data_IF_223937786099
#
_entry.id   IF_223937786099
#
_cell.length_a   1.000
_cell.length_b   1.000
_cell.length_c   1.000
_cell.angle_alpha   90.00
_cell.angle_beta   90.00
_cell.angle_gamma   90.00
#
_symmetry.space_group_name_H-M   'P 1'
#
loop_
_entity.id
_entity.type
_entity.pdbx_description
1 polymer ?
#
# COMPACT_ATOMS: atom_id res chain seq x y z
N UNK A 1 22.83 -7.15 15.07
CA UNK A 1 21.91 -6.79 16.23
C UNK A 1 20.38 -6.26 15.37
N UNK A 2 20.36 -4.97 15.06
CA UNK A 2 19.36 -4.59 14.59
C UNK A 2 18.88 -5.13 13.17
N UNK A 3 19.55 -5.44 12.15
CA UNK A 3 19.47 -6.57 10.87
C UNK A 3 18.20 -7.87 11.71
N UNK A 4 18.98 -8.55 12.90
CA UNK A 4 18.82 -9.83 13.57
C UNK A 4 17.07 -9.62 13.85
N UNK A 5 16.76 -8.25 14.59
CA UNK A 5 16.07 -7.84 15.19
C UNK A 5 14.74 -7.63 13.81
N UNK A 6 14.74 -6.98 13.23
CA UNK A 6 14.14 -7.00 11.64
C UNK A 6 13.72 -7.79 11.09
N UNK A 7 14.69 -9.11 10.63
CA UNK A 7 14.56 -10.30 9.98
C UNK A 7 14.25 -11.73 10.88
N UNK A 8 14.50 -11.16 12.44
CA UNK A 8 13.76 -12.08 13.16
C UNK A 8 12.36 -11.83 13.75
N UNK A 9 12.04 -11.13 13.99
CA UNK A 9 10.57 -10.48 14.40
C UNK A 9 9.49 -10.44 13.36
N UNK A 10 8.65 -11.17 13.42
CA UNK A 10 7.01 -11.15 12.84
C UNK A 10 5.69 -10.90 13.62
N UNK A 11 5.80 -11.02 14.69
CA UNK A 11 5.27 -9.92 16.02
C UNK A 11 5.28 -8.98 16.57
N UNK A 12 4.83 -8.41 17.01
CA UNK A 12 4.71 -6.85 18.35
C UNK A 12 5.51 -7.32 19.33
N UNK A 13 4.89 -8.61 20.07
CA UNK A 13 5.55 -9.36 21.39
C UNK A 13 6.80 -9.56 21.36
N UNK A 14 7.43 -9.85 20.25
CA UNK A 14 8.61 -10.41 20.15
C UNK A 14 9.67 -9.00 20.25
N UNK A 15 8.89 -8.04 19.78
CA UNK A 15 10.51 -6.90 19.78
C UNK A 15 10.46 -5.33 21.26
N UNK A 16 9.53 -5.69 21.70
CA UNK A 16 8.87 -4.77 22.58
C UNK A 16 9.81 -4.69 23.97
N UNK A 17 10.69 -5.80 24.21
CA UNK A 17 11.85 -5.83 25.53
C UNK A 17 12.76 -5.32 25.12
N UNK A 18 13.31 -5.54 23.57
CA UNK A 18 14.30 -5.20 23.27
C UNK A 18 14.48 -3.49 22.64
N UNK A 19 13.49 -2.59 22.14
CA UNK A 19 13.23 -1.56 22.31
C UNK A 19 13.19 -0.77 23.76
N UNK A 20 13.03 -1.33 24.46
CA UNK A 20 12.68 -0.79 26.23
C UNK A 20 14.18 -1.19 26.51
N UNK A 21 15.04 -2.08 26.26
CA UNK A 21 16.65 -1.75 26.86
C UNK A 21 16.99 -0.82 25.98
N UNK A 22 16.99 -0.21 24.99
CA UNK A 22 17.54 1.11 24.23
C UNK A 22 17.45 2.26 25.31
N UNK A 23 18.39 2.95 25.41
CA UNK A 23 18.32 3.99 26.94
C UNK A 23 17.66 5.57 25.81
N UNK A 24 16.67 6.01 26.47
CA UNK A 24 15.40 6.86 25.99
C UNK A 24 16.43 7.84 24.85
N UNK A 25 17.27 8.51 25.31
CA UNK A 25 18.35 9.23 24.11
C UNK A 25 19.02 8.91 23.36
N UNK A 26 18.80 7.63 23.06
CA UNK A 26 19.50 6.97 21.57
C UNK A 26 18.59 6.05 20.61
N UNK A 27 16.58 6.24 21.58
CA UNK A 27 15.24 5.74 20.44
C UNK A 27 15.23 5.76 19.35
N UNK A 28 15.63 7.15 19.19
CA UNK A 28 15.78 7.63 18.03
C UNK A 28 16.52 7.51 16.53
N UNK A 29 18.10 7.00 17.03
CA UNK A 29 18.73 6.31 16.15
C UNK A 29 17.94 5.09 16.00
N UNK A 30 17.93 4.05 16.57
CA UNK A 30 17.48 2.79 16.72
C UNK A 30 15.85 2.79 15.24
N UNK A 31 14.86 4.04 15.60
CA UNK A 31 13.78 4.06 14.47
C UNK A 31 14.57 4.52 12.92
N UNK A 32 15.86 5.09 13.02
CA UNK A 32 16.32 5.62 11.79
C UNK A 32 16.89 3.94 11.08
N UNK A 33 17.46 3.68 12.13
CA UNK A 33 18.13 1.86 11.79
C UNK A 33 16.75 1.06 11.00
N UNK A 34 16.22 0.82 11.68
CA UNK A 34 14.88 0.06 11.70
C UNK A 34 14.34 0.52 10.39
N UNK A 35 14.29 1.70 10.21
CA UNK A 35 13.30 2.42 8.30
C UNK A 35 14.93 2.16 7.29
N UNK A 36 15.75 2.42 7.50
CA UNK A 36 17.41 2.28 6.48
C UNK A 36 17.23 0.79 6.58
N UNK A 37 17.19 -0.47 7.24
CA UNK A 37 17.14 -2.00 6.94
C UNK A 37 15.83 -1.80 6.24
N UNK A 38 14.86 -1.62 6.78
CA UNK A 38 13.14 -1.85 5.73
C UNK A 38 13.33 -1.62 4.18
N UNK A 39 14.50 -1.19 3.63
CA UNK A 39 14.64 -0.37 2.76
C UNK A 39 15.16 -2.25 1.59
N UNK A 40 15.68 -2.41 2.37
CA UNK A 40 16.14 -4.10 1.81
C UNK A 40 15.31 -5.46 1.71
N UNK A 41 14.20 -5.23 2.82
CA UNK A 41 13.40 -5.88 2.97
C UNK A 41 12.25 -6.54 2.35
N UNK A 42 11.64 -7.53 2.42
CA UNK A 42 10.82 -8.09 1.70
C UNK A 42 9.27 -6.93 2.25
N UNK A 43 8.16 -7.52 1.44
CA UNK A 43 7.01 -6.74 1.63
C UNK A 43 6.47 -7.07 2.95
N UNK A 44 6.31 -8.54 3.28
CA UNK A 44 5.94 -8.45 4.81
C UNK A 44 6.51 -8.15 5.89
N UNK A 45 7.99 -8.81 6.18
CA UNK A 45 8.67 -7.48 6.82
C UNK A 45 8.32 -5.84 6.94
N UNK A 46 8.72 -5.29 6.08
CA UNK A 46 7.94 -3.99 5.96
C UNK A 46 6.89 -4.18 6.38
N UNK A 47 5.59 -4.50 6.54
CA UNK A 47 3.98 -4.21 7.08
C UNK A 47 4.42 -4.90 8.56
N UNK A 48 5.39 -5.97 8.55
CA UNK A 48 5.13 -6.33 10.19
C UNK A 48 5.93 -5.28 11.06
N UNK A 49 6.78 -4.73 10.83
CA UNK A 49 7.89 -3.59 11.52
C UNK A 49 7.03 -2.01 11.61
N UNK A 50 5.88 -2.01 10.36
CA UNK A 50 5.71 -1.05 10.51
C UNK A 50 4.30 -1.16 12.23
N UNK A 51 3.80 -2.22 12.04
CA UNK A 51 2.67 -3.18 13.14
C UNK A 51 3.42 -2.59 14.33
N UNK A 52 4.47 -3.48 14.55
CA UNK A 52 5.38 -3.50 15.65
C UNK A 52 5.80 -1.77 16.29
N UNK A 53 6.29 -0.89 14.92
CA UNK A 53 6.59 0.74 15.49
C UNK A 53 5.29 1.15 16.08
N UNK A 54 4.08 1.20 15.15
CA UNK A 54 2.65 1.65 15.47
C UNK A 54 2.43 0.78 17.20
N UNK A 55 2.42 -0.39 17.42
CA UNK A 55 2.07 -0.84 19.14
C UNK A 55 3.33 -0.03 20.12
N UNK A 56 4.54 0.36 19.47
CA UNK A 56 5.65 0.62 20.07
C UNK A 56 5.16 2.31 21.03
N UNK A 57 4.53 2.78 19.52
CA UNK A 57 4.07 4.51 20.13
C UNK A 57 2.84 4.72 20.94
N UNK A 58 1.97 3.82 20.20
CA UNK A 58 0.29 4.28 20.76
C UNK A 58 0.26 2.94 21.64
N UNK A 59 0.59 1.77 22.03
CA UNK A 59 -0.17 1.30 22.98
C UNK A 59 0.73 0.71 24.20
N UNK A 60 2.03 0.70 24.02
CA UNK A 60 2.94 0.12 24.84
C UNK A 60 3.67 1.30 25.54
N UNK A 61 3.56 2.55 24.66
CA UNK A 61 4.07 3.76 24.85
C UNK A 61 6.29 3.45 25.11
N UNK A 62 6.82 2.67 24.80
CA UNK A 62 7.84 2.52 24.71
C UNK A 62 8.69 3.62 23.58
N UNK A 63 8.00 4.29 22.91
CA UNK A 63 8.41 5.31 22.36
C UNK A 63 7.41 6.52 22.38
N UNK A 64 7.87 7.42 22.66
CA UNK A 64 7.20 8.90 22.36
C UNK A 64 6.83 9.62 21.28
N UNK A 65 5.73 10.17 20.60
CA UNK A 65 5.94 10.86 19.11
C UNK A 65 7.04 11.62 18.96
N UNK A 66 7.57 12.29 20.05
CA UNK A 66 8.46 13.10 19.40
C UNK A 66 9.96 12.24 18.94
N UNK A 67 10.49 11.21 19.93
CA UNK A 67 11.22 10.12 19.66
C UNK A 67 11.44 9.86 18.40
N UNK A 68 10.13 9.47 17.88
CA UNK A 68 9.55 8.80 16.80
C UNK A 68 9.79 9.64 15.28
N UNK A 69 9.30 10.58 15.72
CA UNK A 69 9.20 11.83 14.72
C UNK A 69 10.49 11.96 14.28
N UNK A 70 11.66 12.39 15.44
CA UNK A 70 13.17 12.22 15.26
C UNK A 70 13.49 11.59 14.04
N UNK A 71 13.50 10.17 14.87
CA UNK A 71 14.15 8.75 14.14
C UNK A 71 13.83 9.01 12.29
N UNK A 72 12.55 8.71 12.26
CA UNK A 72 11.90 8.89 11.17
C UNK A 72 12.62 10.24 9.85
N UNK A 73 12.61 11.51 10.57
CA UNK A 73 13.26 12.87 10.20
C UNK A 73 14.78 12.46 9.79
N UNK A 74 15.46 11.66 10.37
CA UNK A 74 16.54 11.37 9.79
C UNK A 74 16.47 10.14 8.97
N UNK A 75 16.00 9.14 8.67
CA UNK A 75 15.73 8.52 7.86
C UNK A 75 15.06 9.03 6.43
N UNK A 76 14.59 10.28 6.77
CA UNK A 76 13.16 10.68 5.21
C UNK A 76 14.97 11.53 4.30
N UNK A 77 15.42 12.41 5.71
CA UNK A 77 16.66 12.96 4.92
C UNK A 77 17.74 12.46 4.18
N UNK A 78 17.69 10.73 3.80
CA UNK A 78 18.75 10.22 3.18
C UNK A 78 18.00 10.15 1.71
N UNK A 79 16.51 9.63 1.57
CA UNK A 79 15.73 8.72 1.18
C UNK A 79 16.21 9.58 -0.96
N UNK A 80 15.94 11.04 -0.72
CA UNK A 80 16.69 11.39 -2.35
C UNK A 80 17.99 10.70 -2.59
N UNK A 81 18.89 10.80 -1.95
CA UNK A 81 19.94 10.10 -2.51
C UNK A 81 19.85 8.43 -3.05
N UNK A 82 19.08 7.98 -1.97
CA UNK A 82 19.30 6.96 -2.33
C UNK A 82 18.12 6.26 -3.31
N UNK A 83 16.97 7.43 -3.78
CA UNK A 83 16.37 7.38 -4.86
C UNK A 83 17.23 7.84 -6.32
N UNK A 84 18.19 8.17 -6.40
CA UNK A 84 19.37 7.68 -7.27
C UNK A 84 19.42 6.47 -8.13
N UNK A 85 19.85 5.30 -7.49
CA UNK A 85 20.00 4.36 -7.28
C UNK A 85 19.14 3.03 -7.55
N UNK A 86 18.21 3.50 -6.62
CA UNK A 86 16.73 2.48 -6.25
C UNK A 86 15.64 3.60 -6.73
N UNK A 87 15.25 3.90 -7.80
CA UNK A 87 13.59 4.64 -8.25
C UNK A 87 12.75 4.24 -7.38
N UNK A 88 12.77 2.72 -7.07
CA UNK A 88 11.47 2.07 -7.01
C UNK A 88 11.39 2.42 -5.48
N UNK A 89 12.30 2.89 -5.33
CA UNK A 89 11.74 3.13 -3.35
C UNK A 89 10.98 3.60 -2.93
N UNK A 90 9.83 4.29 -3.40
CA UNK A 90 8.80 5.07 -3.40
C UNK A 90 7.16 4.27 -3.16
N UNK A 91 7.67 2.78 -4.19
CA UNK A 91 7.04 1.51 -3.94
C UNK A 91 7.26 1.34 -2.40
N UNK A 92 8.09 1.24 -1.96
CA UNK A 92 8.26 0.93 -0.63
C UNK A 92 7.74 1.26 0.91
N UNK A 93 7.80 2.74 0.79
CA UNK A 93 7.71 3.67 1.58
C UNK A 93 6.29 3.83 2.17
N UNK A 94 5.03 3.37 1.07
CA UNK A 94 3.61 3.29 1.74
C UNK A 94 3.82 2.36 2.37
N UNK A 95 4.68 1.26 2.24
CA UNK A 95 4.18 -0.28 3.26
C UNK A 95 4.42 0.05 4.34
N UNK A 96 5.07 1.07 5.03
CA UNK A 96 5.61 1.53 6.43
C UNK A 96 5.75 2.47 7.03
N UNK A 97 5.31 3.41 5.91
CA UNK A 97 4.46 5.14 6.31
C UNK A 97 2.85 4.57 6.20
N UNK A 98 2.28 4.12 5.54
CA UNK A 98 0.78 3.53 5.46
C UNK A 98 0.09 3.22 6.60
N UNK A 99 1.01 2.46 7.52
CA UNK A 99 0.35 1.92 8.76
C UNK A 99 0.31 3.11 9.80
N UNK A 100 1.59 4.03 9.77
CA UNK A 100 1.97 4.86 10.53
C UNK A 100 0.75 6.22 10.19
N UNK A 101 0.30 6.19 9.50
CA UNK A 101 -1.07 7.51 8.78
C UNK A 101 -2.21 6.58 9.45
N UNK A 102 -2.53 5.47 8.33
CA UNK A 102 -3.84 4.83 9.35
C UNK A 102 -4.08 4.87 10.87
N UNK A 103 -3.11 4.74 11.53
CA UNK A 103 -2.84 4.59 12.92
C UNK A 103 -3.01 5.83 13.10
N UNK A 104 -3.17 6.82 12.68
CA UNK A 104 -3.08 8.68 12.97
C UNK A 104 -1.56 8.74 13.96
N UNK A 105 -0.98 8.42 14.10
CA UNK A 105 0.56 8.76 14.80
C UNK A 105 1.18 9.86 13.76
N UNK A 106 1.06 10.00 12.40
CA UNK A 106 1.31 10.87 11.64
C UNK A 106 0.78 11.26 11.25
N UNK A 107 0.19 12.48 10.08
CA UNK A 107 -0.82 13.13 9.49
C UNK A 107 0.29 13.64 8.34
N UNK A 108 -0.51 13.67 7.21
CA UNK A 108 -0.06 14.08 6.04
C UNK A 108 0.75 15.38 5.94
N UNK A 109 0.53 16.25 6.66
CA UNK A 109 1.50 17.38 7.39
C UNK A 109 2.65 17.39 8.35
N UNK A 110 2.72 15.92 8.66
CA UNK A 110 3.69 16.03 9.49
C UNK A 110 4.89 14.77 8.37
N UNK A 111 4.09 14.31 7.65
CA UNK A 111 5.04 13.57 6.50
C UNK A 111 5.79 14.47 5.88
N UNK A 112 5.22 16.00 5.58
CA UNK A 112 5.78 16.74 4.45
C UNK A 112 6.93 17.37 5.48
N UNK A 113 6.43 17.69 6.60
CA UNK A 113 7.35 18.22 7.60
C UNK A 113 8.58 17.31 8.06
N UNK A 114 8.52 16.20 7.90
CA UNK A 114 9.92 15.13 7.89
C UNK A 114 10.49 15.17 6.85
N UNK A 115 9.90 15.47 5.77
CA UNK A 115 10.21 14.78 4.02
C UNK A 115 10.75 16.35 3.56
N UNK A 116 11.47 17.38 4.20
CA UNK A 116 12.07 18.29 3.71
C UNK A 116 12.81 18.71 3.00
N UNK A 117 13.91 17.70 3.23
CA UNK A 117 15.50 17.30 1.92
C UNK A 117 14.78 16.72 0.30
N UNK A 118 13.98 15.91 0.70
CA UNK A 118 12.98 15.22 -0.68
C UNK A 118 12.61 16.11 -1.32
N UNK A 119 11.97 17.20 -0.91
CA UNK A 119 10.56 17.97 -1.21
C UNK A 119 11.71 19.22 -2.18
N UNK A 120 13.07 19.29 -1.40
CA UNK A 120 13.66 20.12 -2.34
C UNK A 120 14.43 19.78 -3.16
N UNK A 121 14.38 18.30 -3.49
CA UNK A 121 14.94 17.64 -4.36
C UNK A 121 14.53 17.27 -5.80
N UNK A 122 12.97 17.92 -5.27
CA UNK A 122 11.87 18.18 -6.38
C UNK A 122 11.01 16.50 -6.27
N UNK A 123 11.40 15.36 -5.38
CA UNK A 123 10.66 14.20 -4.99
C UNK A 123 9.52 14.07 -4.24
N UNK A 124 9.02 15.12 -3.60
CA UNK A 124 8.22 15.33 -2.61
C UNK A 124 6.29 14.92 -3.41
N UNK A 125 6.41 15.26 -5.03
CA UNK A 125 5.67 14.85 -5.45
C UNK A 125 5.42 13.08 -5.79
N UNK A 126 6.90 12.59 -5.48
CA UNK A 126 6.33 10.89 -5.92
C UNK A 126 5.86 10.25 -4.73
N UNK A 127 6.36 10.87 -3.34
CA UNK A 127 6.30 10.42 -2.05
C UNK A 127 4.76 10.45 -1.98
N UNK A 128 4.21 11.45 -2.30
CA UNK A 128 2.37 12.27 -2.04
C UNK A 128 1.84 11.30 -2.94
N UNK A 129 1.77 11.21 -4.15
CA UNK A 129 1.43 9.84 -4.99
C UNK A 129 1.37 8.95 -4.56
N UNK A 130 2.19 8.05 -4.46
CA UNK A 130 2.62 6.81 -3.76
C UNK A 130 1.85 6.30 -2.59
N UNK A 131 1.92 7.32 -1.24
CA UNK A 131 1.25 7.51 -0.02
C UNK A 131 -0.62 7.46 0.02
N UNK A 132 -0.42 8.66 -1.05
CA UNK A 132 -2.40 8.73 -1.76
C UNK A 132 -3.07 7.54 -2.37
N UNK A 133 -2.20 6.55 -2.95
CA UNK A 133 -2.47 5.43 -3.72
C UNK A 133 -2.68 4.35 -2.70
N UNK A 134 -1.58 4.29 -2.31
CA UNK A 134 -1.59 2.96 -1.04
C UNK A 134 -2.77 3.36 0.15
N UNK A 135 -2.89 4.37 0.13
CA UNK A 135 -3.80 4.42 1.30
C UNK A 135 -5.49 4.45 0.78
N UNK A 136 -6.12 5.02 -0.72
CA UNK A 136 -7.36 4.88 -1.29
C UNK A 136 -7.43 3.39 -1.24
N UNK A 137 -6.13 2.79 -1.88
CA UNK A 137 -6.28 1.11 -2.12
C UNK A 137 -6.16 0.64 -0.67
N UNK A 138 -5.98 0.92 0.26
CA UNK A 138 -6.16 0.34 1.69
C UNK A 138 -7.15 0.58 2.62
N UNK A 139 -8.22 1.21 2.11
CA UNK A 139 -9.46 2.22 2.72
C UNK A 139 -10.25 2.13 1.40
N UNK A 140 -10.59 3.45 1.31
CA UNK A 140 -11.06 3.92 -0.32
C UNK A 140 -10.59 5.84 -0.23
N UNK A 141 -10.82 6.08 -1.40
CA UNK A 141 -11.14 7.66 -1.90
C UNK A 141 -11.45 8.10 -0.85
N UNK A 142 -12.83 7.87 -0.34
CA UNK A 142 -13.53 8.91 0.26
C UNK A 142 -12.75 9.09 1.90
N UNK A 143 -12.26 7.93 2.39
CA UNK A 143 -11.58 8.36 3.89
C UNK A 143 -10.38 9.06 3.16
N UNK A 144 -9.29 8.97 2.18
CA UNK A 144 -8.82 9.65 1.77
C UNK A 144 -8.76 11.09 1.89
N UNK A 145 -9.74 11.47 1.37
CA UNK A 145 -10.49 13.00 1.19
C UNK A 145 -10.30 13.48 2.76
N UNK A 146 -11.35 12.57 3.55
CA UNK A 146 -11.37 12.94 5.01
C UNK A 146 -10.12 13.05 5.65
N UNK A 147 -9.32 12.09 4.94
CA UNK A 147 -7.88 12.24 5.83
C UNK A 147 -7.03 13.79 5.42
N UNK A 148 -7.09 13.98 4.27
CA UNK A 148 -6.72 15.25 3.75
C UNK A 148 -6.90 16.31 4.29
N UNK A 149 -8.47 17.00 4.29
CA UNK A 149 -9.21 17.68 5.11
C UNK A 149 -8.65 17.87 6.95
N UNK A 150 -8.60 16.76 7.15
CA UNK A 150 -8.80 16.74 8.81
C UNK A 150 -6.42 16.86 8.90
N UNK A 151 -5.61 16.49 7.31
CA UNK A 151 -4.30 16.67 8.00
C UNK A 151 -4.54 18.15 7.50
N UNK A 152 -4.90 19.00 7.15
CA UNK A 152 -4.64 20.55 6.64
C UNK A 152 -3.61 20.48 5.78
N UNK A 153 -3.34 19.42 5.00
CA UNK A 153 -1.99 19.39 4.23
C UNK A 153 -2.36 20.53 2.42
N UNK A 154 -1.21 21.09 2.24
CA UNK A 154 -1.43 21.77 0.72
C UNK A 154 -0.92 20.63 0.19
N UNK A 155 -1.53 20.78 -1.44
CA UNK A 155 -0.19 20.07 -2.50
C UNK A 155 0.81 20.84 -2.66
N UNK A 156 1.22 22.21 -2.21
CA UNK A 156 2.31 23.23 -1.85
C UNK A 156 3.33 22.84 -0.83
N UNK A 157 2.89 22.00 0.13
CA UNK A 157 3.56 21.38 0.90
C UNK A 157 4.67 20.18 0.50
N UNK A 158 4.24 19.61 -0.74
CA UNK A 158 5.40 18.52 -1.64
C UNK A 158 5.80 18.81 -2.80
N UNK A 159 5.05 19.82 -3.21
CA UNK A 159 5.64 20.61 -4.80
C UNK A 159 5.26 21.97 -5.29
N UNK A 160 6.28 22.72 -6.29
CA UNK A 160 5.95 24.00 -6.48
C UNK A 160 4.70 24.25 -7.19
N UNK A 161 3.94 25.47 -6.45
CA UNK A 161 2.82 25.41 -7.13
C UNK A 161 2.54 25.47 -8.82
N UNK A 162 3.22 25.72 -9.25
CA UNK A 162 3.48 25.19 -11.04
C UNK A 162 2.97 23.87 -11.19
N UNK A 163 3.47 23.03 -10.30
CA UNK A 163 3.56 21.54 -11.04
C UNK A 163 1.79 21.16 -10.77
N UNK A 164 1.07 21.67 -9.47
CA UNK A 164 0.32 21.02 -9.32
C UNK A 164 -1.12 20.50 -10.34
N UNK A 165 -1.53 21.73 -10.63
CA UNK A 165 -2.24 21.42 -11.66
C UNK A 165 -2.48 20.07 -12.46
N UNK A 166 -1.36 20.05 -13.50
CA UNK A 166 -0.60 18.90 -13.83
C UNK A 166 -0.35 17.86 -13.25
N UNK A 167 0.34 17.31 -11.53
CA UNK A 167 0.06 16.74 -11.17
C UNK A 167 -1.25 15.73 -10.62
N UNK A 168 -2.19 16.62 -10.07
CA UNK A 168 -3.59 16.26 -10.27
C UNK A 168 -3.96 15.48 -11.04
N UNK A 169 -4.19 16.28 -12.29
CA UNK A 169 -4.97 15.70 -13.73
C UNK A 169 -4.09 14.26 -14.08
N UNK A 170 -2.72 13.58 -14.14
CA UNK A 170 -2.01 12.97 -14.45
C UNK A 170 -2.03 11.52 -13.28
N UNK A 171 -2.45 12.23 -12.17
CA UNK A 171 -2.52 10.91 -10.90
C UNK A 171 -4.67 10.54 -10.60
N UNK A 172 -5.34 11.35 -11.61
CA UNK A 172 -6.47 11.49 -11.25
C UNK A 172 -7.08 11.56 -9.62
N UNK A 173 -6.04 12.82 -8.91
CA UNK A 173 -6.54 13.12 -7.79
C UNK A 173 -7.72 14.44 -7.68
N UNK A 174 -8.26 14.66 -8.67
CA UNK A 174 -9.35 15.75 -9.02
C UNK A 174 -10.37 15.63 -7.76
N UNK A 175 -10.90 14.41 -6.99
CA UNK A 175 -11.64 14.16 -6.06
C UNK A 175 -11.11 15.17 -4.87
N UNK A 176 -9.86 15.43 -4.66
CA UNK A 176 -9.25 15.91 -3.57
C UNK A 176 -9.48 17.52 -3.86
N UNK A 177 -9.59 17.84 -4.96
CA UNK A 177 -10.25 19.47 -5.35
C UNK A 177 -11.77 19.32 -5.37
N UNK A 178 -12.25 18.98 -6.20
CA UNK A 178 -13.60 18.77 -6.71
C UNK A 178 -14.50 17.50 -5.61
N UNK A 179 -14.56 17.85 -4.82
CA UNK A 179 -15.06 17.25 -3.35
C UNK A 179 -16.60 15.90 -3.95
N UNK A 180 -17.08 16.55 -5.06
CA UNK A 180 -17.84 14.91 -5.82
C UNK A 180 -17.50 14.16 -6.17
N UNK A 181 -17.61 13.30 -5.24
CA UNK A 181 -16.60 11.67 -5.35
C UNK A 181 -17.23 11.01 -6.64
N UNK A 182 -18.89 11.32 -7.15
CA UNK A 182 -19.24 10.57 -8.17
C UNK A 182 -18.64 10.65 -9.24
N UNK A 183 -17.58 11.61 -9.50
CA UNK A 183 -16.70 11.93 -10.83
C UNK A 183 -15.73 11.03 -10.76
N UNK A 184 -14.78 10.50 -9.35
CA UNK A 184 -13.46 10.25 -9.36
C UNK A 184 -13.99 8.12 -9.49
N UNK A 185 -15.01 7.83 -9.44
CA UNK A 185 -15.58 6.76 -9.69
C UNK A 185 -15.85 6.27 -10.94
N UNK A 186 -15.53 7.81 -11.90
CA UNK A 186 -16.46 7.28 -13.15
C UNK A 186 -15.40 7.33 -14.54
N UNK A 187 -13.67 8.13 -13.83
CA UNK A 187 -12.95 8.88 -14.18
C UNK A 187 -11.59 7.73 -13.98
N UNK A 188 -11.26 6.73 -13.14
CA UNK A 188 -10.43 5.82 -12.61
C UNK A 188 -9.96 4.58 -13.30
N UNK A 189 -9.48 5.14 -14.97
CA UNK A 189 -9.45 4.43 -16.02
C UNK A 189 -7.59 4.52 -15.97
N UNK A 190 -6.51 4.36 -15.74
CA UNK A 190 -5.37 4.89 -16.03
C UNK A 190 -4.40 3.49 -14.90
N UNK A 191 -3.80 3.23 -16.00
CA UNK A 191 -3.47 0.93 -15.85
C UNK A 191 -2.07 1.53 -15.25
N UNK A 192 -1.58 0.35 -14.68
CA UNK A 192 -0.27 0.22 -14.62
C UNK A 192 -0.19 0.13 -13.33
N UNK A 193 0.10 0.96 -12.04
CA UNK A 193 0.12 0.79 -10.93
C UNK A 193 -0.66 0.41 -10.10
N UNK A 194 -1.94 0.90 -10.18
CA UNK A 194 -3.19 0.62 -9.52
C UNK A 194 -3.44 -1.54 -9.71
N UNK A 195 -2.68 -2.11 -10.65
CA UNK A 195 -3.40 -3.21 -11.15
C UNK A 195 -2.67 -4.42 -10.12
N UNK A 196 -1.37 -4.06 -9.81
CA UNK A 196 -0.51 -4.57 -9.05
C UNK A 196 -1.06 -4.22 -7.32
N UNK A 197 -1.84 -3.32 -7.21
CA UNK A 197 -2.13 -2.77 -5.95
C UNK A 197 -3.56 -3.68 -5.84
N UNK A 198 -4.68 -3.26 -6.58
CA UNK A 198 -5.87 -4.42 -6.68
C UNK A 198 -5.54 -5.97 -6.82
N UNK A 199 -4.62 -6.02 -7.43
CA UNK A 199 -4.16 -7.75 -7.09
C UNK A 199 -4.14 -8.10 -5.82
N UNK A 200 -3.16 -7.18 -5.12
CA UNK A 200 -2.50 -7.78 -3.96
C UNK A 200 -3.43 -7.57 -2.58
N UNK A 201 -4.68 -7.08 -3.18
CA UNK A 201 -5.93 -6.44 -1.96
C UNK A 201 -7.22 -7.78 -1.98
N UNK A 202 -7.36 -7.99 -3.16
CA UNK A 202 -8.07 -8.61 -3.83
C UNK A 202 -7.60 -10.45 -3.43
N UNK A 203 -5.81 -10.57 -3.16
CA UNK A 203 -5.20 -11.56 -2.48
C UNK A 203 -5.43 -12.09 -1.05
N UNK A 204 -5.45 -10.66 -0.40
CA UNK A 204 -5.35 -10.47 1.25
C UNK A 204 -7.09 -10.56 1.60
N UNK A 205 -8.03 -10.30 0.69
CA UNK A 205 -9.13 -10.32 1.04
C UNK A 205 -9.56 -11.73 0.97
N UNK A 206 -9.39 -12.39 -0.24
CA UNK A 206 -9.98 -14.17 -0.53
C UNK A 206 -9.01 -14.90 0.06
N UNK A 207 -7.72 -14.56 0.65
CA UNK A 207 -6.48 -15.30 1.65
C UNK A 207 -7.52 -15.63 2.76
N UNK A 208 -7.29 -14.24 3.23
CA UNK A 208 -8.07 -14.08 4.35
C UNK A 208 -9.78 -14.71 5.18
N UNK A 209 -10.01 -15.30 3.48
CA UNK A 209 -11.57 -15.70 3.88
C UNK A 209 -12.65 -15.08 4.11
N UNK A 210 -12.39 -13.78 3.77
CA UNK A 210 -12.91 -12.32 4.31
C UNK A 210 -14.72 -12.44 3.30
N UNK A 211 -15.78 -12.22 3.84
CA UNK A 211 -17.06 -12.54 3.23
C UNK A 211 -17.28 -12.17 2.09
N UNK A 212 -18.14 -12.82 0.75
CA UNK A 212 -18.23 -12.16 -0.28
C UNK A 212 -18.60 -10.78 -0.60
N UNK A 213 -19.59 -10.53 0.49
CA UNK A 213 -20.43 -9.37 0.28
C UNK A 213 -19.28 -8.09 0.85
N UNK A 214 -18.23 -8.36 1.65
CA UNK A 214 -16.90 -7.44 2.10
C UNK A 214 -16.34 -7.28 0.92
N UNK A 215 -15.98 -8.39 -0.06
CA UNK A 215 -15.74 -8.14 -1.29
C UNK A 215 -15.78 -7.50 -2.69
N UNK A 216 -17.32 -8.08 -2.75
CA UNK A 216 -18.17 -7.27 -3.60
C UNK A 216 -18.17 -5.24 -2.97
N UNK A 217 -18.14 -5.12 -1.95
CA UNK A 217 -18.23 -4.00 -1.30
C UNK A 217 -17.07 -3.25 -1.30
N UNK A 218 -15.61 -3.86 -1.33
CA UNK A 218 -14.62 -3.47 -1.59
C UNK A 218 -14.08 -2.81 -3.27
N UNK A 219 -14.84 -3.92 -4.24
CA UNK A 219 -15.06 -3.63 -5.34
C UNK A 219 -15.29 -2.75 -5.43
N UNK A 220 -17.23 -2.69 -5.34
CA UNK A 220 -17.78 -1.60 -5.50
C UNK A 220 -17.40 0.18 -5.25
N UNK A 221 -16.32 -0.32 -4.37
CA UNK A 221 -16.04 1.34 -3.21
C UNK A 221 -14.48 1.51 -4.32
N UNK A 222 -13.93 0.78 -4.91
CA UNK A 222 -12.83 1.29 -5.40
C UNK A 222 -12.38 1.09 -7.06
N UNK A 223 -13.15 0.12 -7.56
CA UNK A 223 -13.09 -0.47 -8.72
C UNK A 223 -14.63 0.55 -9.56
N UNK A 224 -14.26 1.36 -10.17
CA UNK A 224 -15.08 2.65 -10.86
C UNK A 224 -16.14 1.82 -11.78
N UNK A 225 -14.88 1.04 -13.05
CA UNK A 225 -16.06 0.56 -14.34
C UNK A 225 -14.95 -0.98 -13.91
N UNK A 226 -15.91 -1.81 -14.22
CA UNK A 226 -15.39 -3.21 -14.55
C UNK A 226 -15.04 -3.20 -15.50
N UNK A 227 -13.73 -3.69 -16.35
CA UNK A 227 -13.41 -3.74 -17.64
C UNK A 227 -12.30 -4.85 -17.87
N UNK A 228 -11.83 -4.78 -18.91
CA UNK A 228 -11.09 -5.64 -19.44
C UNK A 228 -9.94 -6.32 -18.63
N UNK A 229 -9.27 -5.33 -17.72
CA UNK A 229 -8.08 -5.09 -17.29
C UNK A 229 -8.66 -5.78 -15.93
N UNK A 230 -9.51 -5.28 -14.78
CA UNK A 230 -10.04 -6.06 -13.68
C UNK A 230 -10.11 -7.45 -13.89
N UNK A 231 -11.21 -7.78 -14.85
CA UNK A 231 -11.33 -9.43 -14.77
C UNK A 231 -10.14 -9.84 -15.36
N UNK A 232 -9.28 -9.44 -15.67
CA UNK A 232 -7.81 -10.20 -15.82
C UNK A 232 -6.94 -10.28 -14.41
N UNK A 233 -7.03 -9.11 -13.63
CA UNK A 233 -6.70 -9.57 -12.28
C UNK A 233 -7.51 -10.19 -11.61
N UNK A 234 -8.92 -9.98 -11.35
CA UNK A 234 -9.80 -10.77 -10.76
C UNK A 234 -9.50 -12.24 -10.39
N UNK A 235 -9.53 -12.53 -12.04
CA UNK A 235 -9.22 -14.07 -12.54
C UNK A 235 -8.06 -14.64 -12.11
N UNK A 236 -6.86 -13.48 -11.97
CA UNK A 236 -5.31 -13.99 -11.83
C UNK A 236 -5.24 -14.43 -10.40
N UNK A 237 -5.47 -13.72 -9.42
CA UNK A 237 -6.15 -13.98 -7.91
C UNK A 237 -6.51 -14.74 -7.68
N UNK A 238 -7.95 -15.30 -8.04
CA UNK A 238 -8.96 -16.18 -7.79
C UNK A 238 -8.18 -17.70 -8.25
N UNK A 239 -7.18 -17.50 -9.00
CA UNK A 239 -6.77 -18.96 -9.50
C UNK A 239 -5.76 -18.95 -8.41
N UNK A 240 -4.71 -17.74 -8.59
CA UNK A 240 -3.79 -17.95 -7.49
C UNK A 240 -3.84 -18.46 -5.74
N UNK A 241 -5.08 -17.88 -5.33
CA UNK A 241 -5.88 -18.51 -4.10
C UNK A 241 -6.09 -19.95 -3.78
N UNK A 242 -6.22 -20.49 -5.21
CA UNK A 242 -6.21 -21.79 -4.90
C UNK A 242 -5.58 -22.49 -5.18
N UNK A 243 -4.39 -22.53 -5.33
CA UNK A 243 -3.09 -23.15 -5.72
C UNK A 243 -2.35 -23.32 -4.49
N UNK A 244 -2.22 -24.94 -4.34
CA UNK A 244 -0.84 -25.37 -3.51
C UNK A 244 1.03 -24.80 -3.96
N UNK A 245 0.99 -24.97 -2.84
CA UNK A 245 2.43 -24.33 -3.20
C UNK A 245 3.31 -25.56 -4.16
N UNK A 246 2.63 -26.49 -4.56
CA UNK A 246 3.20 -27.34 -5.68
C UNK A 246 3.03 -27.15 -6.82
N UNK A 247 1.99 -25.97 -7.18
CA UNK A 247 1.03 -25.45 -7.99
C UNK A 247 -0.19 -26.66 -8.08
N UNK A 248 -0.53 -27.58 -7.79
CA UNK A 248 -2.05 -28.08 -7.85
C UNK A 248 -2.97 -27.29 -7.53
N UNK A 249 -3.96 -27.32 -8.05
CA UNK A 249 -5.72 -26.91 -7.92
C UNK A 249 -5.80 -27.22 -6.95
N UNK A 250 -6.91 -26.92 -5.72
CA UNK A 250 -7.42 -26.94 -4.93
C UNK A 250 -9.05 -26.95 -5.54
N UNK A 251 -9.56 -28.06 -6.00
CA UNK A 251 -11.07 -28.32 -6.92
C UNK A 251 -12.20 -27.75 -6.13
N UNK A 252 -12.12 -28.23 -4.71
CA UNK A 252 -13.16 -27.67 -3.92
C UNK A 252 -12.96 -26.03 -3.90
N UNK A 253 -11.84 -25.67 -3.35
CA UNK A 253 -11.79 -24.08 -2.85
C UNK A 253 -11.96 -23.68 -4.24
N UNK A 254 -11.58 -23.84 -5.48
CA UNK A 254 -12.23 -22.89 -6.49
C UNK A 254 -13.74 -23.26 -7.08
N UNK A 255 -14.07 -23.85 -6.96
CA UNK A 255 -15.83 -23.75 -6.86
C UNK A 255 -16.66 -23.31 -6.10
N UNK A 256 -16.00 -22.65 -5.22
CA UNK A 256 -16.31 -22.40 -3.65
C UNK A 256 -15.88 -20.80 -4.43
N UNK A 257 -14.71 -19.60 -4.54
CA UNK A 257 -14.00 -18.97 -5.20
C UNK A 257 -14.80 -18.35 -6.49
N UNK A 258 -14.81 -19.15 -7.69
CA UNK A 258 -15.44 -19.31 -8.82
C UNK A 258 -16.82 -18.81 -8.78
N UNK A 259 -17.19 -18.85 -7.35
CA UNK A 259 -18.97 -17.93 -7.62
C UNK A 259 -18.52 -16.36 -7.62
N UNK A 260 -17.63 -15.99 -6.95
CA UNK A 260 -17.21 -14.47 -7.51
C UNK A 260 -16.59 -14.07 -8.57
N UNK A 261 -15.93 -15.27 -9.48
CA UNK A 261 -16.02 -14.94 -10.83
C UNK A 261 -17.18 -14.77 -11.67
N UNK A 262 -17.81 -16.05 -11.32
CA UNK A 262 -19.02 -15.58 -12.43
C UNK A 262 -19.89 -14.53 -12.28
N UNK A 263 -20.08 -14.16 -10.73
CA UNK A 263 -20.61 -12.99 -10.57
C UNK A 263 -20.60 -11.58 -11.55
N UNK A 264 -18.96 -11.38 -11.99
CA UNK A 264 -18.87 -10.14 -12.51
C UNK A 264 -18.84 -10.58 -14.31
N UNK A 265 -18.63 -11.91 -14.58
CA UNK A 265 -18.55 -12.31 -15.85
C UNK A 265 -19.83 -12.91 -16.75
N UNK A 266 -20.79 -13.29 -15.90
CA UNK A 266 -22.27 -13.75 -16.19
C UNK A 266 -22.36 -12.72 -16.92
N UNK A 267 -22.61 -13.61 -18.70
CA UNK A 267 -23.53 -12.50 -19.59
C UNK A 267 -22.11 -11.89 -20.18
N UNK A 268 -20.91 -11.35 -20.46
CA UNK A 268 -20.14 -10.80 -21.11
C UNK A 268 -18.86 -11.99 -21.55
N UNK A 269 -19.43 -12.36 -23.00
CA UNK A 269 -18.55 -13.39 -23.83
C UNK A 269 -17.06 -12.52 -23.28
N UNK A 270 -16.74 -11.48 -24.24
CA UNK A 270 -15.64 -10.53 -24.02
C UNK A 270 -14.94 -10.98 -22.66
N UNK A 271 -15.77 -11.17 -21.73
CA UNK A 271 -14.75 -10.95 -19.98
C UNK A 271 -14.84 -12.99 -19.80
N UNK A 272 -15.42 -13.58 -20.52
CA UNK A 272 -14.69 -14.71 -20.07
C UNK A 272 -13.81 -15.09 -21.08
N UNK A 273 -13.20 -14.36 -22.00
CA UNK A 273 -12.32 -14.69 -22.85
C UNK A 273 -11.27 -13.63 -22.07
N UNK A 274 -11.05 -12.63 -21.34
CA UNK A 274 -10.07 -12.19 -20.49
C UNK A 274 -9.70 -13.19 -19.39
N UNK A 275 -11.03 -14.19 -19.02
CA UNK A 275 -10.37 -14.73 -17.61
C UNK A 275 -9.65 -16.21 -18.20
N UNK A 276 -9.88 -16.71 -19.79
CA UNK A 276 -9.20 -17.80 -20.68
C UNK A 276 -7.59 -16.80 -21.00
N UNK A 277 -7.72 -15.35 -21.20
CA UNK A 277 -6.31 -14.62 -21.07
C UNK A 277 -5.40 -15.19 -20.00
N UNK A 278 -5.82 -14.50 -18.78
CA UNK A 278 -5.29 -14.49 -17.72
C UNK A 278 -5.29 -16.15 -16.83
N UNK A 279 -5.50 -16.71 -17.64
CA UNK A 279 -5.34 -18.06 -16.90
C UNK A 279 -4.29 -18.89 -17.71
N UNK A 280 -4.43 -18.44 -19.47
CA UNK A 280 -3.01 -18.99 -20.28
C UNK A 280 -1.85 -18.12 -19.70
N UNK A 281 -1.88 -16.84 -19.59
CA UNK A 281 -0.75 -16.02 -19.11
C UNK A 281 -0.28 -16.61 -17.32
N UNK A 282 -1.18 -16.65 -16.81
CA UNK A 282 -0.96 -17.39 -15.74
C UNK A 282 0.40 -18.60 -15.47
N UNK A 283 -0.19 -19.89 -16.60
CA UNK A 283 -0.09 -21.35 -16.59
C UNK A 283 1.56 -20.92 -17.27
N UNK A 284 1.87 -20.03 -18.43
CA UNK A 284 2.96 -19.83 -18.86
C UNK A 284 4.20 -19.13 -17.71
N UNK A 285 3.34 -17.80 -17.32
CA UNK A 285 4.45 -17.67 -15.68
C UNK A 285 4.59 -18.91 -14.82
N UNK A 286 3.96 -19.93 -14.33
CA UNK A 286 4.24 -20.99 -13.60
C UNK A 286 5.24 -21.85 -14.49
N UNK A 287 5.68 -22.02 -15.82
CA UNK A 287 6.33 -22.49 -16.51
C UNK A 287 5.93 -23.45 -16.95
N UNK A 288 4.51 -23.55 -17.26
CA UNK A 288 4.11 -25.13 -17.31
C UNK A 288 3.64 -26.35 -16.64
N UNK A 289 2.93 -26.07 -14.96
CA UNK A 289 3.31 -27.44 -14.12
C UNK A 289 2.14 -28.14 -14.49
N UNK A 290 2.42 -29.51 -14.78
CA UNK A 290 2.04 -30.71 -15.19
C UNK A 290 0.38 -30.86 -14.51
#
# INVERSE_FOLDING_TARGET
>A
MVMEVVEGYTKVDQCMDDIEKVPEEHRHLGIREIYDAMLEQKKKHRMATADILVHAVRNSRALSIDTYLHGLRLHMDGIDEIAIDVPMIFEFIPEYLGPMILAKIITLKTLAMVSENLIKANLGGNLLQHLLRYLIFKRDAAYVLDLWEKSQVKWTDFMSPSKVDEFIAINNFNFLINKDFTTYQSTSSTTVPLDRCVHERLKELIVSNSSYDTIEEWIAANIGTIDKNFIRILTTVVIESCLYPNYKVNGPLLEQQCRLLTRYIENTEEFEMQCLFAIQKLIFKLEHPS
#
